data_IF_805562460630
#
_entry.id   IF_805562460630
#
_cell.length_a   1.000
_cell.length_b   1.000
_cell.length_c   1.000
_cell.angle_alpha   90.00
_cell.angle_beta   90.00
_cell.angle_gamma   90.00
#
_symmetry.space_group_name_H-M   'P 1'
#
loop_
_entity.id
_entity.type
_entity.pdbx_description
1 polymer ?
#
# COMPACT_ATOMS: atom_id res chain seq x y z
N UNK A 1 18.86 -53.14 -47.67
CA UNK A 1 19.19 -54.00 -46.56
C UNK A 1 17.80 -54.16 -45.85
N UNK A 2 16.83 -55.16 -46.28
CA UNK A 2 16.15 -55.83 -45.36
C UNK A 2 14.49 -55.14 -45.59
N UNK A 3 14.17 -55.69 -46.80
CA UNK A 3 12.61 -56.30 -47.22
C UNK A 3 12.30 -57.71 -46.09
N UNK A 4 11.00 -57.26 -45.49
CA UNK A 4 10.02 -58.11 -45.17
C UNK A 4 8.97 -58.13 -44.64
N UNK A 5 7.62 -58.43 -44.47
CA UNK A 5 6.77 -59.36 -45.30
C UNK A 5 5.60 -59.01 -45.46
N UNK A 6 4.39 -59.22 -46.08
CA UNK A 6 3.40 -59.61 -46.15
C UNK A 6 2.49 -60.75 -45.05
N UNK A 7 1.21 -60.36 -44.29
CA UNK A 7 0.33 -61.69 -45.20
C UNK A 7 -0.97 -61.85 -45.02
N UNK A 8 -1.70 -62.26 -46.34
CA UNK A 8 -3.18 -62.07 -46.95
C UNK A 8 -3.65 -62.84 -45.64
N UNK A 9 -5.15 -62.64 -45.77
CA UNK A 9 -6.38 -63.69 -45.52
C UNK A 9 -7.84 -62.90 -45.86
N UNK A 10 -7.53 -63.84 -46.85
CA UNK A 10 -9.30 -63.69 -48.30
C UNK A 10 -10.02 -64.75 -47.79
N UNK A 11 -11.42 -64.27 -47.48
CA UNK A 11 -12.77 -65.38 -47.81
C UNK A 11 -13.56 -64.35 -47.18
N UNK A 12 -14.76 -63.96 -48.50
CA UNK A 12 -15.66 -64.59 -49.58
C UNK A 12 -16.66 -65.11 -48.87
N UNK A 13 -17.67 -64.26 -49.53
CA UNK A 13 -19.49 -64.56 -49.56
C UNK A 13 -20.27 -63.69 -48.32
N UNK A 14 -21.54 -63.31 -48.32
CA UNK A 14 -22.32 -63.29 -49.74
C UNK A 14 -23.59 -62.10 -49.73
N UNK A 15 -24.41 -61.88 -50.99
CA UNK A 15 -24.74 -60.91 -50.76
C UNK A 15 -26.47 -61.46 -50.55
N UNK A 16 -27.68 -60.55 -49.80
CA UNK A 16 -28.42 -60.61 -49.85
C UNK A 16 -29.24 -59.40 -49.46
N UNK A 17 -30.03 -58.87 -50.36
CA UNK A 17 -30.85 -58.05 -50.66
C UNK A 17 -32.29 -57.57 -49.65
N UNK A 18 -31.75 -56.25 -49.95
CA UNK A 18 -33.54 -55.58 -49.22
C UNK A 18 -32.98 -55.38 -47.65
N UNK A 19 -33.53 -53.80 -46.95
CA UNK A 19 -34.65 -53.30 -47.54
C UNK A 19 -34.08 -51.58 -47.26
N UNK A 20 -34.85 -50.37 -48.00
CA UNK A 20 -34.21 -49.13 -47.56
C UNK A 20 -34.85 -48.34 -45.96
N UNK A 21 -33.99 -48.61 -45.41
CA UNK A 21 -34.31 -47.50 -44.33
C UNK A 21 -33.68 -46.32 -44.37
N UNK A 22 -34.40 -45.32 -44.91
CA UNK A 22 -33.87 -43.85 -44.75
C UNK A 22 -32.97 -43.51 -43.83
N UNK A 23 -31.72 -43.51 -43.58
CA UNK A 23 -31.22 -43.05 -42.23
C UNK A 23 -30.53 -41.12 -42.18
N UNK A 24 -31.72 -40.69 -41.59
CA UNK A 24 -31.47 -39.01 -41.31
C UNK A 24 -30.19 -38.81 -41.12
N UNK A 25 -29.13 -38.44 -42.33
CA UNK A 25 -27.72 -37.24 -41.31
C UNK A 25 -28.30 -36.39 -40.95
N UNK A 26 -27.48 -36.60 -39.76
CA UNK A 26 -27.15 -35.08 -38.87
C UNK A 26 -25.99 -34.83 -39.32
N UNK A 27 -25.51 -33.39 -39.84
CA UNK A 27 -24.73 -32.76 -40.39
C UNK A 27 -23.27 -32.89 -38.92
N UNK A 28 -22.07 -33.50 -39.72
CA UNK A 28 -21.01 -33.29 -38.76
C UNK A 28 -21.18 -31.62 -39.08
N UNK A 29 -21.55 -30.91 -38.25
CA UNK A 29 -20.76 -29.79 -38.26
C UNK A 29 -19.05 -29.30 -37.73
N UNK A 30 -18.35 -29.06 -38.75
CA UNK A 30 -16.92 -28.77 -38.30
C UNK A 30 -16.75 -28.28 -37.19
N UNK A 31 -15.07 -29.17 -36.98
CA UNK A 31 -14.85 -28.54 -35.73
C UNK A 31 -14.04 -26.95 -35.98
N UNK A 32 -14.35 -25.83 -36.23
CA UNK A 32 -13.97 -24.47 -36.21
C UNK A 32 -13.07 -24.47 -35.32
N UNK A 33 -11.81 -24.99 -34.92
CA UNK A 33 -11.08 -24.05 -34.03
C UNK A 33 -10.92 -22.74 -33.56
N UNK A 34 -11.76 -22.10 -32.58
CA UNK A 34 -11.58 -21.64 -32.60
C UNK A 34 -10.09 -20.96 -31.58
N UNK A 35 -8.89 -20.34 -32.44
CA UNK A 35 -7.88 -19.76 -31.68
C UNK A 35 -8.40 -18.51 -31.02
N UNK A 36 -9.39 -19.06 -30.11
CA UNK A 36 -9.01 -18.25 -28.12
C UNK A 36 -7.24 -17.99 -27.72
N UNK A 37 -7.10 -16.81 -28.57
CA UNK A 37 -6.03 -16.27 -27.91
C UNK A 37 -6.55 -15.70 -26.52
N UNK A 38 -6.19 -16.89 -25.71
CA UNK A 38 -6.65 -16.42 -24.17
C UNK A 38 -5.41 -15.58 -23.71
N UNK A 39 -6.04 -14.04 -23.88
CA UNK A 39 -5.37 -12.73 -23.06
C UNK A 39 -4.98 -13.68 -21.81
N UNK A 40 -3.63 -14.39 -21.81
CA UNK A 40 -3.35 -13.98 -20.66
C UNK A 40 -2.99 -13.08 -19.91
N UNK A 41 -4.52 -13.17 -18.69
CA UNK A 41 -4.64 -11.83 -18.11
C UNK A 41 -3.42 -11.98 -17.23
N UNK A 42 -2.20 -10.87 -17.14
CA UNK A 42 -1.58 -10.87 -16.33
C UNK A 42 -2.07 -10.52 -15.31
N UNK A 43 -2.27 -11.18 -14.21
CA UNK A 43 -3.45 -10.91 -13.18
C UNK A 43 -2.40 -9.59 -12.23
N UNK A 44 -2.85 -8.54 -12.45
CA UNK A 44 -2.53 -7.32 -12.05
C UNK A 44 -2.07 -7.49 -10.77
N UNK A 45 -0.78 -7.55 -10.11
CA UNK A 45 -0.45 -7.57 -8.76
C UNK A 45 -0.98 -6.43 -8.12
N UNK A 46 -1.87 -6.39 -7.54
CA UNK A 46 -2.75 -5.49 -6.38
C UNK A 46 -2.08 -5.31 -4.97
N UNK A 47 -0.82 -5.83 -5.00
CA UNK A 47 -0.53 -6.18 -3.30
C UNK A 47 1.18 -6.48 -3.49
N UNK A 48 1.41 -5.56 -2.65
CA UNK A 48 3.10 -6.42 -2.21
C UNK A 48 2.95 -6.95 -0.77
N UNK A 49 3.58 -8.28 -0.78
CA UNK A 49 3.59 -9.04 0.69
C UNK A 49 5.10 -8.97 1.57
N UNK A 50 4.87 -9.85 2.58
CA UNK A 50 6.33 -9.87 3.15
C UNK A 50 7.10 -10.36 2.54
N UNK A 51 8.39 -9.65 2.54
CA UNK A 51 9.45 -9.94 1.90
C UNK A 51 9.72 -9.56 0.59
N UNK A 52 8.59 -9.30 -0.14
CA UNK A 52 8.40 -9.04 -1.93
C UNK A 52 8.91 -7.24 -1.76
N UNK A 53 9.20 -6.75 -3.25
CA UNK A 53 10.11 -5.58 -3.50
C UNK A 53 9.73 -5.43 -4.67
N UNK A 54 9.88 -3.93 -4.83
CA UNK A 54 9.45 -3.00 -6.39
C UNK A 54 10.81 -2.70 -7.05
N UNK A 55 11.58 -2.73 -8.03
CA UNK A 55 12.66 -2.53 -8.68
C UNK A 55 12.65 -0.91 -9.19
N UNK A 56 13.28 -0.11 -9.35
CA UNK A 56 12.81 0.70 -10.93
C UNK A 56 12.11 0.12 -11.34
N UNK A 57 11.43 1.45 -12.23
CA UNK A 57 9.90 0.60 -12.85
C UNK A 57 9.62 -0.11 -13.05
N UNK A 58 9.31 -1.10 -11.73
CA UNK A 58 7.98 -2.14 -11.61
C UNK A 58 7.03 -1.36 -10.96
N UNK A 59 6.13 -1.85 -10.88
CA UNK A 59 4.40 -1.38 -10.20
C UNK A 59 3.56 -2.30 -9.98
N UNK A 60 2.92 -2.03 -8.98
CA UNK A 60 1.61 -3.30 -8.58
C UNK A 60 0.32 -2.35 -9.53
N UNK A 61 -0.59 -2.82 -9.60
CA UNK A 61 -2.21 -2.41 -10.13
C UNK A 61 -3.28 -2.81 -9.63
N UNK A 62 -3.85 -1.96 -9.22
CA UNK A 62 -5.52 -2.91 -8.54
C UNK A 62 -5.84 -3.15 -9.59
N UNK A 63 -6.52 -4.26 -9.06
CA UNK A 63 -8.05 -5.04 -9.97
C UNK A 63 -8.79 -4.14 -10.72
N UNK A 64 -8.70 -3.84 -12.31
CA UNK A 64 -9.71 -2.85 -12.92
C UNK A 64 -8.56 -2.20 -13.08
N UNK A 65 -7.46 -1.85 -12.86
CA UNK A 65 -6.41 -0.98 -13.55
C UNK A 65 -6.35 0.54 -13.10
N UNK A 66 -7.13 0.86 -12.23
CA UNK A 66 -7.42 2.18 -12.17
C UNK A 66 -6.38 2.58 -11.31
N UNK A 67 -5.61 2.18 -10.63
CA UNK A 67 -5.12 2.38 -9.53
C UNK A 67 -3.28 1.92 -9.68
N UNK A 68 -2.71 2.55 -9.63
CA UNK A 68 -1.22 2.14 -10.05
C UNK A 68 -0.03 2.31 -8.94
N UNK A 69 0.79 1.84 -8.41
CA UNK A 69 1.77 2.39 -7.52
C UNK A 69 3.29 1.65 -8.19
N UNK A 70 4.11 2.83 -8.52
CA UNK A 70 5.00 2.60 -9.10
C UNK A 70 6.30 2.98 -8.93
N UNK A 71 7.54 2.09 -8.57
CA UNK A 71 8.92 2.81 -8.09
C UNK A 71 9.17 3.23 -9.30
N UNK A 72 9.32 4.19 -9.51
CA UNK A 72 9.76 5.42 -10.31
C UNK A 72 11.58 5.61 -10.59
N UNK A 73 12.03 5.26 -11.59
CA UNK A 73 13.72 5.33 -12.06
C UNK A 73 14.06 6.14 -11.53
N UNK A 74 13.75 8.01 -11.17
CA UNK A 74 14.06 8.92 -10.38
C UNK A 74 13.90 8.51 -8.87
N UNK A 75 13.52 7.42 -8.03
CA UNK A 75 13.74 7.02 -7.27
C UNK A 75 12.46 7.28 -6.19
N UNK A 76 11.26 8.09 -6.94
CA UNK A 76 10.05 7.78 -5.56
C UNK A 76 8.76 6.81 -6.13
N UNK A 77 8.88 6.78 -5.10
CA UNK A 77 7.71 5.62 -4.96
C UNK A 77 6.05 6.52 -5.11
N UNK A 78 5.14 6.29 -6.45
CA UNK A 78 4.65 6.87 -6.57
C UNK A 78 3.05 6.36 -6.86
N UNK A 79 1.77 6.88 -6.17
CA UNK A 79 0.51 5.98 -6.18
C UNK A 79 -0.09 7.10 -7.05
N UNK A 80 -0.70 6.42 -8.22
CA UNK A 80 -1.67 7.36 -9.05
C UNK A 80 -3.09 6.48 -9.08
N UNK A 81 -4.19 7.51 -9.29
CA UNK A 81 -5.41 7.03 -9.65
C UNK A 81 -5.43 7.83 -11.66
N UNK A 82 -5.30 7.01 -12.12
CA UNK A 82 -4.60 7.05 -14.35
C UNK A 82 -3.33 7.79 -13.93
N UNK A 83 -3.73 9.40 -14.37
CA UNK A 83 -2.90 9.86 -14.55
C UNK A 83 -2.39 10.87 -13.26
N UNK A 84 -3.30 11.06 -12.30
CA UNK A 84 -3.36 11.56 -11.03
C UNK A 84 -2.55 11.50 -9.90
N UNK A 85 -1.30 11.93 -9.36
CA UNK A 85 -0.58 11.13 -8.37
C UNK A 85 -1.60 12.22 -7.12
N UNK A 86 -1.76 10.69 -6.12
CA UNK A 86 -2.40 10.64 -4.90
C UNK A 86 -1.53 10.93 -3.69
N UNK A 87 -0.22 10.06 -3.94
CA UNK A 87 0.84 9.95 -3.24
C UNK A 87 1.87 10.11 -3.68
N UNK A 88 2.87 10.94 -2.91
CA UNK A 88 4.27 10.12 -3.56
C UNK A 88 5.27 10.22 -2.30
N UNK A 89 6.39 8.83 -2.05
CA UNK A 89 7.30 8.85 -1.55
C UNK A 89 8.31 10.23 -1.13
N UNK A 90 8.90 10.72 0.01
CA UNK A 90 9.62 11.81 -0.25
C UNK A 90 11.55 11.32 -0.57
N UNK A 91 11.42 10.83 -1.66
CA UNK A 91 12.60 9.68 -1.73
C UNK A 91 13.01 10.39 -3.70
N UNK A 92 12.88 11.71 -3.95
CA UNK A 92 12.94 12.02 -5.45
C UNK A 92 14.64 12.49 -5.70
N UNK A 93 15.22 12.37 -6.78
CA UNK A 93 16.17 12.58 -7.03
C UNK A 93 17.44 11.14 -6.47
N UNK A 94 16.90 10.16 -5.88
CA UNK A 94 17.31 8.97 -5.36
C UNK A 94 17.63 8.39 -6.49
N UNK A 95 17.83 7.66 -7.64
CA UNK A 95 18.04 6.89 -8.98
C UNK A 95 18.32 5.20 -8.09
N UNK A 96 17.97 4.47 -8.47
CA UNK A 96 18.10 3.12 -8.43
C UNK A 96 17.41 2.90 -7.32
N UNK A 97 16.92 3.47 -6.87
CA UNK A 97 15.92 3.24 -5.14
C UNK A 97 15.09 2.62 -5.22
N UNK A 98 14.80 1.09 -4.35
CA UNK A 98 13.94 -0.14 -4.65
C UNK A 98 12.91 0.23 -3.25
N UNK A 99 11.47 -0.05 -3.17
CA UNK A 99 10.41 -0.29 -2.00
C UNK A 99 10.54 -2.00 -2.02
N UNK A 100 10.15 -2.12 -0.67
CA UNK A 100 10.58 -3.34 -0.06
C UNK A 100 9.41 -3.52 0.83
N UNK A 101 8.52 -4.49 1.02
CA UNK A 101 7.93 -4.54 2.15
C UNK A 101 8.18 -5.93 2.78
N UNK A 102 9.15 -5.41 3.95
CA UNK A 102 10.13 -6.32 4.66
C UNK A 102 8.97 -6.93 5.97
N UNK A 103 9.99 -8.40 6.17
CA UNK A 103 8.89 -9.61 6.84
C UNK A 103 8.59 -9.03 7.87
N UNK A 104 9.13 -8.50 8.86
CA UNK A 104 8.92 -7.61 10.01
C UNK A 104 7.61 -6.75 10.18
N UNK A 105 7.70 -6.59 8.54
CA UNK A 105 5.67 -5.85 8.69
C UNK A 105 5.89 -4.12 7.87
N UNK A 106 7.30 -3.91 7.87
CA UNK A 106 7.70 -2.54 7.32
C UNK A 106 7.46 -2.16 6.34
N UNK A 107 7.01 -1.21 5.55
CA UNK A 107 7.09 -1.05 4.08
C UNK A 107 8.76 0.23 4.11
N UNK A 108 9.53 -0.03 3.17
CA UNK A 108 10.83 0.53 3.39
C UNK A 108 11.60 0.79 1.89
N UNK A 109 11.69 2.21 1.70
CA UNK A 109 12.46 2.59 0.37
C UNK A 109 14.09 2.39 0.64
N UNK A 110 14.77 1.89 0.29
CA UNK A 110 15.98 1.92 -0.21
C UNK A 110 16.73 2.45 -1.16
N UNK A 111 17.80 3.15 -1.08
CA UNK A 111 18.58 3.98 -1.93
C UNK A 111 19.91 2.79 -2.67
N UNK A 112 20.29 3.04 -3.97
CA UNK A 112 20.77 2.18 -4.27
C UNK A 112 22.36 1.44 -3.78
N UNK A 113 22.89 2.36 -2.53
CA UNK A 113 23.26 2.26 -1.95
C UNK A 113 23.04 1.15 -0.81
N UNK A 114 21.62 0.55 -0.40
CA UNK A 114 21.08 -0.13 0.56
C UNK A 114 20.84 0.47 1.89
N UNK A 115 21.64 1.72 1.76
CA UNK A 115 20.51 2.95 2.71
C UNK A 115 19.21 3.13 2.70
N UNK A 116 18.67 3.03 3.98
CA UNK A 116 17.09 3.33 4.26
C UNK A 116 16.82 5.10 3.91
N UNK A 117 15.83 4.95 3.08
CA UNK A 117 15.78 6.56 2.60
C UNK A 117 14.11 7.10 3.09
N UNK A 118 13.58 6.22 3.15
CA UNK A 118 11.97 6.25 3.99
C UNK A 118 11.49 5.20 4.50
N UNK A 119 10.77 5.38 5.49
CA UNK A 119 10.20 3.99 5.96
C UNK A 119 8.35 4.35 6.39
N UNK A 120 7.58 3.26 6.62
CA UNK A 120 6.59 4.16 7.53
C UNK A 120 6.82 3.08 8.97
N UNK A 121 5.57 3.77 10.10
CA UNK A 121 5.48 3.14 10.90
C UNK A 121 5.45 1.57 11.09
N UNK A 122 5.33 0.41 10.30
CA UNK A 122 4.61 -0.66 10.55
C UNK A 122 4.97 -2.11 11.24
N UNK A 123 6.54 -1.45 11.47
CA UNK A 123 7.58 -2.24 11.73
C UNK A 123 7.07 -3.17 13.42
N UNK A 124 7.20 -4.45 13.08
CA UNK A 124 7.07 -5.27 14.44
C UNK A 124 5.57 -5.78 14.13
N UNK A 125 5.03 -6.29 12.83
CA UNK A 125 3.49 -6.83 12.60
C UNK A 125 4.17 -7.53 11.53
N UNK A 126 4.73 -8.86 11.86
CA UNK A 126 5.23 -9.86 10.85
C UNK A 126 4.08 -10.42 10.57
N UNK A 127 4.15 -10.08 8.37
CA UNK A 127 3.12 -10.90 7.50
C UNK A 127 2.35 -9.61 7.21
N UNK A 128 3.06 -8.34 7.43
CA UNK A 128 1.94 -6.92 7.00
C UNK A 128 2.54 -7.32 5.70
N UNK A 129 1.38 -6.60 4.63
CA UNK A 129 1.60 -6.13 3.15
C UNK A 129 1.11 -4.84 3.15
N UNK A 130 1.27 -4.78 1.44
CA UNK A 130 0.64 -2.81 1.14
C UNK A 130 -0.42 -3.66 0.11
N UNK A 131 -1.68 -2.84 -0.24
CA UNK A 131 -2.60 -3.32 -0.70
C UNK A 131 -3.17 -1.95 -1.47
N UNK A 132 -3.12 -1.95 -2.64
CA UNK A 132 -3.79 -1.05 -3.83
C UNK A 132 -5.08 -1.38 -3.33
N UNK A 133 -5.73 -0.25 -3.29
CA UNK A 133 -7.48 -0.14 -3.57
C UNK A 133 -8.23 -0.49 -4.51
N UNK A 134 -9.52 -1.54 -3.95
CA UNK A 134 -10.13 -1.50 -5.63
C UNK A 134 -10.79 -0.06 -6.05
N UNK A 135 -11.34 0.58 -4.96
CA UNK A 135 -11.83 1.89 -5.60
C UNK A 135 -11.89 2.98 -4.87
N UNK A 136 -11.37 2.94 -3.16
CA UNK A 136 -10.95 4.22 -2.62
C UNK A 136 -9.64 4.81 -3.33
N UNK A 137 -9.35 6.26 -3.03
CA UNK A 137 -8.26 6.83 -3.41
C UNK A 137 -6.91 6.57 -2.38
N UNK A 138 -6.56 5.56 -1.82
CA UNK A 138 -6.04 5.39 -0.28
C UNK A 138 -5.27 4.16 -0.60
N UNK A 139 -3.85 4.15 -0.41
CA UNK A 139 -2.86 3.09 -0.24
C UNK A 139 -2.70 2.80 1.23
N UNK A 140 -2.80 1.32 1.44
CA UNK A 140 -2.83 0.75 3.07
C UNK A 140 -2.12 -0.08 3.07
N UNK A 141 -0.98 -0.35 4.32
CA UNK A 141 -0.44 -1.21 4.71
C UNK A 141 -1.67 -1.90 6.00
N UNK A 142 -1.79 -3.34 5.87
CA UNK A 142 -2.52 -4.11 6.74
C UNK A 142 -1.63 -4.77 7.37
N UNK A 143 -2.25 -5.37 8.65
CA UNK A 143 -1.25 -6.58 9.16
C UNK A 143 -2.28 -8.24 8.32
N UNK A 144 -1.04 -8.93 9.24
CA UNK A 144 -2.15 -10.59 8.94
C UNK A 144 -3.14 -10.80 8.69
N UNK A 145 -4.11 -9.86 10.16
CA UNK A 145 -5.21 -10.11 10.30
C UNK A 145 -6.48 -9.12 9.80
N UNK A 146 -5.78 -8.23 8.49
CA UNK A 146 -6.36 -7.33 7.66
C UNK A 146 -6.66 -6.17 8.45
N UNK A 147 -6.36 -5.56 9.81
CA UNK A 147 -6.28 -4.66 10.51
C UNK A 147 -4.93 -3.36 9.68
N UNK A 148 -5.84 -2.55 9.35
CA UNK A 148 -4.86 -1.31 8.89
C UNK A 148 -3.88 -0.84 9.83
N UNK A 149 -2.65 -0.84 9.52
CA UNK A 149 -1.59 -0.60 10.03
C UNK A 149 -1.04 1.01 9.65
N UNK A 150 -1.24 1.76 8.47
CA UNK A 150 -0.72 2.76 7.87
C UNK A 150 -1.40 3.20 6.53
N UNK A 151 -1.94 4.24 6.25
CA UNK A 151 -2.25 4.73 4.57
C UNK A 151 -1.97 5.80 4.45
N UNK A 152 -1.79 6.13 2.86
CA UNK A 152 -0.60 6.97 1.91
C UNK A 152 -1.50 8.21 2.28
N UNK A 153 -2.59 8.74 3.09
CA UNK A 153 -3.63 9.74 4.17
C UNK A 153 -3.85 9.73 5.23
N UNK A 154 -2.88 8.81 5.87
CA UNK A 154 -3.14 9.08 7.42
C UNK A 154 -2.28 7.93 8.09
N UNK A 155 -1.73 8.27 9.16
CA UNK A 155 -1.04 7.53 10.14
C UNK A 155 -2.67 7.21 10.72
N UNK A 156 -1.98 5.56 11.19
CA UNK A 156 -2.88 5.09 12.54
C UNK A 156 -2.29 4.67 14.20
N UNK A 157 -3.06 5.00 14.59
CA UNK A 157 -2.64 4.92 15.87
C UNK A 157 -1.31 6.20 16.79
N UNK A 158 -0.90 6.20 15.38
CA UNK A 158 0.58 6.82 16.21
C UNK A 158 1.18 7.43 14.90
N UNK A 159 2.30 8.80 15.26
CA UNK A 159 3.51 9.09 14.39
C UNK A 159 4.63 9.09 15.36
N UNK A 160 5.50 7.99 14.78
CA UNK A 160 6.55 7.81 15.43
C UNK A 160 8.19 8.71 15.29
N UNK A 161 8.74 8.50 16.12
CA UNK A 161 10.30 9.30 16.04
C UNK A 161 10.67 9.30 14.87
N UNK A 162 10.90 11.08 14.76
CA UNK A 162 11.53 11.30 12.95
C UNK A 162 10.22 11.25 12.17
N UNK A 163 9.25 11.50 12.56
CA UNK A 163 8.11 11.42 11.07
C UNK A 163 7.19 12.85 11.74
N UNK A 164 6.90 13.83 10.49
CA UNK A 164 6.48 14.59 10.06
C UNK A 164 4.93 14.57 9.33
N UNK A 165 4.11 15.00 10.01
CA UNK A 165 2.65 14.70 9.75
C UNK A 165 2.50 16.63 9.01
N UNK A 166 2.56 16.68 7.82
CA UNK A 166 2.43 17.58 6.86
C UNK A 166 1.10 18.15 6.62
N UNK A 167 0.80 19.36 6.84
CA UNK A 167 -0.80 20.41 6.39
C UNK A 167 -1.67 19.19 5.66
N UNK A 168 -2.87 18.97 5.96
CA UNK A 168 -3.83 18.25 5.35
C UNK A 168 -4.04 16.80 5.97
N UNK A 169 -2.09 16.21 6.71
CA UNK A 169 -2.57 15.07 7.10
C UNK A 169 -3.02 14.63 8.56
N UNK A 170 -3.30 13.41 8.48
CA UNK A 170 -4.03 12.96 10.21
C UNK A 170 -3.38 11.91 10.52
N UNK A 171 -3.45 12.08 11.84
CA UNK A 171 -3.05 10.39 12.62
C UNK A 171 -4.79 10.28 13.22
N UNK A 172 -4.80 8.88 13.04
CA UNK A 172 -5.87 8.77 13.25
C UNK A 172 -6.00 7.19 13.89
N UNK A 173 -7.11 7.57 15.68
CA UNK A 173 -6.95 6.71 16.33
C UNK A 173 -7.73 5.27 15.46
N UNK A 174 -7.28 3.96 16.46
CA UNK A 174 -7.07 2.68 15.78
C UNK A 174 -8.70 2.34 15.68
N UNK A 175 -9.61 2.66 16.25
CA UNK A 175 -11.38 2.83 16.00
C UNK A 175 -11.73 4.23 15.06
N UNK A 176 -11.04 4.27 14.35
CA UNK A 176 -11.03 5.33 13.37
C UNK A 176 -12.17 7.04 13.73
N UNK A 177 -12.14 6.91 15.04
CA UNK A 177 -13.11 8.04 15.58
C UNK A 177 -12.57 9.17 15.99
N UNK A 178 -10.97 9.24 16.22
CA UNK A 178 -10.61 10.56 16.85
C UNK A 178 -9.31 10.63 15.86
N UNK A 179 -8.92 12.16 15.23
CA UNK A 179 -7.88 12.14 14.31
C UNK A 179 -7.22 13.59 14.58
N UNK A 180 -6.40 13.93 14.72
CA UNK A 180 -5.08 15.05 14.84
C UNK A 180 -4.73 15.07 13.49
N UNK A 181 -5.56 16.04 13.16
CA UNK A 181 -5.09 16.84 11.66
C UNK A 181 -4.43 18.17 11.94
N UNK A 182 -3.03 18.08 10.87
CA UNK A 182 -2.80 19.12 10.78
C UNK A 182 -3.17 20.30 9.77
N UNK A 183 -3.74 21.05 10.14
CA UNK A 183 -4.93 21.93 9.39
C UNK A 183 -3.64 22.85 8.23
N UNK A 184 -4.53 23.45 7.27
CA UNK A 184 -3.71 24.08 6.12
C UNK A 184 -3.44 25.25 6.59
N UNK A 185 -3.81 26.17 7.64
CA UNK A 185 -3.44 27.71 8.05
C UNK A 185 -2.44 27.45 9.49
N UNK A 186 -2.11 26.10 9.62
CA UNK A 186 -0.83 25.37 10.54
C UNK A 186 -1.52 25.06 11.73
N UNK A 187 -2.56 25.22 12.04
CA UNK A 187 -3.07 24.72 13.28
C UNK A 187 -3.37 22.90 13.73
N UNK A 188 -2.13 22.64 14.72
CA UNK A 188 -2.90 21.11 14.33
C UNK A 188 -3.70 20.83 15.87
N UNK A 189 -5.46 20.20 15.62
CA UNK A 189 -6.22 20.00 15.85
C UNK A 189 -6.45 18.22 16.31
N UNK A 190 -6.64 18.15 17.49
CA UNK A 190 -7.66 17.12 17.51
C UNK A 190 -9.33 16.77 17.67
N UNK A 191 -9.38 16.06 16.99
CA UNK A 191 -10.77 16.08 16.74
C UNK A 191 -11.52 14.90 16.93
N UNK A 192 -12.92 15.01 17.66
CA UNK A 192 -14.17 13.85 17.74
C UNK A 192 -14.85 13.73 16.92
N UNK A 193 -15.16 13.76 15.63
CA UNK A 193 -16.17 14.00 14.59
C UNK A 193 -15.70 15.14 14.03
N UNK A 194 -16.60 16.29 14.18
CA UNK A 194 -16.29 17.65 14.28
C UNK A 194 -15.89 18.66 15.47
N UNK A 195 -16.17 18.38 16.55
CA UNK A 195 -15.78 18.40 17.93
C UNK A 195 -14.12 18.57 17.90
N UNK A 196 -13.83 19.70 18.54
CA UNK A 196 -12.22 19.75 18.58
C UNK A 196 -11.79 19.45 20.01
N UNK A 197 -11.07 18.67 20.43
CA UNK A 197 -10.81 18.18 21.50
C UNK A 197 -9.59 19.03 22.36
N UNK A 198 -8.48 18.59 21.52
CA UNK A 198 -7.45 19.50 21.78
C UNK A 198 -7.00 20.59 20.56
N UNK A 199 -6.37 22.00 20.59
CA UNK A 199 -5.51 22.43 19.82
C UNK A 199 -4.32 23.47 19.99
N UNK A 200 -3.45 23.36 19.06
CA UNK A 200 -2.13 24.09 19.36
C UNK A 200 -2.49 25.55 19.32
N UNK A 201 -2.25 26.49 19.97
CA UNK A 201 -2.34 27.46 19.59
C UNK A 201 -1.11 28.40 18.28
N UNK A 202 -1.30 28.00 17.37
CA UNK A 202 -0.41 27.35 15.84
C UNK A 202 -0.99 27.93 14.87
N UNK A 203 -2.33 28.43 14.64
CA UNK A 203 -3.64 28.92 13.48
C UNK A 203 -2.62 30.79 13.06
N UNK A 204 -3.00 30.66 12.01
CA UNK A 204 -2.59 31.72 11.11
C UNK A 204 -0.98 31.64 10.53
N UNK A 205 -0.91 30.10 10.47
CA UNK A 205 0.88 30.18 10.02
C UNK A 205 0.85 28.53 8.81
N UNK A 206 0.18 29.19 7.89
CA UNK A 206 -0.11 28.39 6.29
C UNK A 206 1.38 27.61 6.50
N UNK A 207 1.58 26.27 5.80
CA UNK A 207 2.56 25.58 5.91
C UNK A 207 2.90 24.64 6.67
N UNK A 208 2.79 25.29 7.88
CA UNK A 208 2.81 25.03 9.52
C UNK A 208 2.92 23.38 9.65
N UNK A 209 3.63 22.63 10.47
CA UNK A 209 3.85 21.17 10.32
C UNK A 209 4.05 20.53 11.59
N UNK A 210 3.45 19.75 11.94
CA UNK A 210 4.17 18.59 13.27
C UNK A 210 4.95 17.66 13.17
N UNK A 211 6.10 17.66 14.21
CA UNK A 211 7.22 16.75 13.97
C UNK A 211 7.15 16.21 14.96
N UNK A 212 7.27 14.83 14.97
CA UNK A 212 7.69 14.12 16.28
C UNK A 212 9.18 14.04 16.11
N UNK A 213 10.17 14.88 16.80
CA UNK A 213 11.40 15.10 16.57
C UNK A 213 12.01 13.98 17.17
N UNK A 214 13.27 13.54 17.45
CA UNK A 214 14.13 12.13 17.12
C UNK A 214 14.63 12.06 18.60
N UNK A 215 14.86 13.18 18.99
CA UNK A 215 14.98 13.82 20.69
C UNK A 215 13.90 13.07 21.54
N UNK A 216 12.76 12.97 20.94
CA UNK A 216 11.47 12.99 21.70
C UNK A 216 10.47 13.91 22.20
N UNK A 217 10.61 15.03 21.32
CA UNK A 217 10.14 16.35 21.50
C UNK A 217 8.89 15.92 20.22
N UNK A 218 7.51 16.56 20.60
CA UNK A 218 6.50 16.66 19.49
C UNK A 218 6.33 18.63 19.25
N UNK A 219 7.12 18.81 18.45
CA UNK A 219 6.84 20.43 17.81
C UNK A 219 6.30 20.48 16.58
N UNK A 220 5.25 21.50 16.54
CA UNK A 220 4.47 22.48 15.65
C UNK A 220 6.10 23.40 15.12
N UNK A 221 6.49 23.56 13.80
CA UNK A 221 6.90 23.91 13.10
C UNK A 221 5.74 25.21 12.43
N UNK A 222 6.92 26.10 11.91
CA UNK A 222 6.69 27.22 10.62
C UNK A 222 6.97 26.40 9.54
N UNK A 223 7.10 26.84 8.63
CA UNK A 223 7.42 26.44 6.95
C UNK A 223 8.76 26.85 7.01
N UNK A 224 9.39 27.84 7.84
CA UNK A 224 11.14 28.01 8.01
C UNK A 224 11.75 27.19 9.11
N UNK A 225 10.46 26.31 9.47
CA UNK A 225 11.60 25.65 11.03
C UNK A 225 11.48 26.13 12.24
N UNK A 226 11.06 27.45 12.06
CA UNK A 226 11.10 28.05 13.93
C UNK A 226 9.72 27.14 14.40
N UNK A 227 10.21 26.86 15.69
CA UNK A 227 9.48 26.31 16.56
C UNK A 227 8.38 27.65 16.78
N UNK A 228 6.77 26.80 16.72
CA UNK A 228 5.62 27.79 17.33
C UNK A 228 5.10 27.08 18.79
N UNK A 229 5.07 25.56 18.71
CA UNK A 229 4.53 24.70 19.87
C UNK A 229 5.11 23.64 20.19
N UNK A 230 5.24 23.28 21.44
CA UNK A 230 6.03 22.31 21.61
C UNK A 230 5.70 21.52 22.96
N UNK A 231 5.42 20.10 22.89
CA UNK A 231 4.79 19.16 24.01
C UNK A 231 6.19 19.10 25.58
N UNK A 232 7.18 19.79 25.04
CA UNK A 232 8.87 20.02 26.14
C UNK A 232 9.14 18.41 26.73
N UNK A 233 9.08 17.53 25.50
CA UNK A 233 9.47 15.95 25.85
C UNK A 233 10.88 15.61 25.58
N UNK A 234 11.07 16.69 24.69
CA UNK A 234 12.27 16.40 24.18
C UNK A 234 13.59 15.72 25.52
N UNK A 235 14.17 15.23 24.98
CA UNK A 235 15.83 13.90 25.97
C UNK A 235 14.91 12.75 25.98
N UNK A 236 14.10 12.39 25.31
CA UNK A 236 13.31 11.43 25.46
C UNK A 236 13.36 10.18 24.07
N UNK A 237 14.77 10.00 23.24
CA UNK A 237 14.91 9.39 22.06
C UNK A 237 13.76 8.49 21.59
N UNK A 238 13.92 8.36 20.78
CA UNK A 238 12.43 7.40 20.03
C UNK A 238 11.29 7.68 20.35
N UNK A 239 11.05 8.39 21.68
CA UNK A 239 10.03 8.87 21.67
C UNK A 239 8.54 9.14 20.71
N UNK A 240 7.47 8.61 20.74
CA UNK A 240 6.17 8.98 19.59
C UNK A 240 4.98 9.29 20.44
N UNK A 241 4.23 9.73 19.26
CA UNK A 241 3.01 10.34 19.46
C UNK A 241 1.90 9.42 18.99
N UNK A 242 0.77 9.06 20.05
CA UNK A 242 -0.07 8.27 20.48
C UNK A 242 -1.51 9.08 19.89
N UNK A 243 -2.38 8.98 19.02
CA UNK A 243 -3.88 9.08 19.13
C UNK A 243 -4.26 8.04 19.24
N UNK A 244 -5.06 7.87 20.98
CA UNK A 244 -5.49 7.17 21.43
C UNK A 244 -7.17 6.78 21.09
N UNK A 245 -7.95 5.33 21.39
CA UNK A 245 -9.19 5.36 21.39
C UNK A 245 -10.18 6.10 22.21
N UNK A 246 -9.37 7.09 23.33
CA UNK A 246 -10.08 7.35 24.58
C UNK A 246 -10.27 8.80 24.13
N UNK A 247 -9.93 9.46 22.95
CA UNK A 247 -9.67 10.78 22.05
C UNK A 247 -8.61 11.39 22.90
N UNK A 248 -7.69 11.05 23.35
CA UNK A 248 -6.05 11.86 24.08
C UNK A 248 -5.16 11.59 22.80
N UNK A 249 -4.26 12.81 22.98
CA UNK A 249 -3.36 12.23 22.29
C UNK A 249 -1.76 12.30 23.54
N UNK A 250 -1.30 11.22 23.38
CA UNK A 250 -0.14 11.17 24.52
C UNK A 250 1.14 10.90 23.70
N UNK A 251 2.46 11.42 24.31
CA UNK A 251 3.84 11.48 24.18
C UNK A 251 3.89 9.92 25.04
N UNK A 252 4.36 9.05 24.43
CA UNK A 252 5.10 8.17 25.04
C UNK A 252 6.69 7.87 24.86
N UNK A 253 7.38 7.49 26.05
CA UNK A 253 8.57 7.08 25.69
C UNK A 253 9.05 5.92 24.85
N UNK A 254 9.86 5.41 24.50
CA UNK A 254 10.49 3.96 23.82
C UNK A 254 10.24 2.84 24.25
N UNK A 255 9.92 3.32 25.97
CA UNK A 255 9.51 2.07 26.55
C UNK A 255 7.71 1.90 27.09
N UNK A 256 7.32 3.11 26.17
CA UNK A 256 6.03 3.11 26.50
C UNK A 256 5.75 3.71 27.68
N UNK A 257 6.46 4.40 28.45
CA UNK A 257 6.04 5.33 29.62
C UNK A 257 5.70 6.70 28.87
N UNK A 258 3.94 7.27 29.18
CA UNK A 258 3.48 8.23 29.53
C UNK A 258 3.88 9.27 29.69
N UNK A 259 4.63 10.54 28.94
CA UNK A 259 5.51 11.67 29.15
C UNK A 259 4.70 12.96 29.11
N UNK A 260 3.67 12.91 28.36
CA UNK A 260 2.70 14.08 28.36
C UNK A 260 1.76 13.62 27.88
N UNK A 261 0.66 14.14 27.61
CA UNK A 261 -0.62 13.52 27.51
C UNK A 261 -1.66 15.02 27.62
N UNK A 262 -2.62 15.17 26.40
CA UNK A 262 -3.61 16.41 26.00
C UNK A 262 -4.36 16.51 27.00
N UNK A 263 -4.75 17.41 27.81
CA UNK A 263 -5.93 17.86 28.94
C UNK A 263 -7.66 18.04 27.76
#
# INVERSE_FOLDING_TARGET
>A
MITKKAAIAVMAGSLLAGSMATIALAPVAGATAETGMQTVGIQAKDRLGPGEWLLPGQSLTSGGGRFKLIQQAQGNLVFYDGTKALWTSPTAGKPGARTTMQKEGNLVIYGADNKPLWSTPTAGNPGAYLQLPRSSGHLVIYARDNRPLWSSQAYIGKLPSGHVLRPGRVVQSANGRYRLLQQDEGNAVLYDGRRALFTTPTAGHPGARSIMQEEGNWVVVDRNDKALWSTKTAGNPGAWLAVANDGRITIYSRANKPLWTSR
#
